data_IF_994840113986
#
_entry.id   IF_994840113986
#
_cell.length_a   1.000
_cell.length_b   1.000
_cell.length_c   1.000
_cell.angle_alpha   90.00
_cell.angle_beta   90.00
_cell.angle_gamma   90.00
#
_symmetry.space_group_name_H-M   'P 1'
#
loop_
_entity.id
_entity.type
_entity.pdbx_description
1 polymer ?
#
# COMPACT_ATOMS: atom_id res chain seq x y z
N UNK A 1 -48.97 43.10 -32.36
CA UNK A 1 -47.99 41.47 -32.27
C UNK A 1 -46.93 41.51 -31.95
N UNK A 2 -46.53 40.55 -30.71
CA UNK A 2 -45.31 40.44 -29.86
C UNK A 2 -44.72 39.36 -30.27
N UNK A 3 -43.68 39.81 -30.22
CA UNK A 3 -42.65 38.78 -30.81
C UNK A 3 -41.91 38.03 -29.98
N UNK A 4 -42.21 36.49 -28.98
CA UNK A 4 -41.28 36.17 -28.35
C UNK A 4 -40.17 35.67 -29.27
N UNK A 5 -39.04 35.96 -28.12
CA UNK A 5 -37.53 35.66 -29.26
C UNK A 5 -37.19 34.15 -28.83
N UNK A 6 -37.53 33.28 -30.01
CA UNK A 6 -36.37 31.91 -30.16
C UNK A 6 -35.81 31.72 -29.38
N UNK A 7 -35.07 32.36 -28.68
CA UNK A 7 -33.50 32.62 -27.71
C UNK A 7 -33.38 31.70 -26.69
N UNK A 8 -34.59 31.51 -25.50
CA UNK A 8 -34.65 31.24 -24.15
C UNK A 8 -34.54 29.53 -24.59
N UNK A 9 -35.05 29.20 -25.26
CA UNK A 9 -35.37 27.73 -25.56
C UNK A 9 -34.18 27.14 -26.16
N UNK A 10 -33.19 27.26 -26.68
CA UNK A 10 -32.34 27.18 -26.75
C UNK A 10 -31.16 27.28 -25.95
N UNK A 11 -31.32 28.12 -25.34
CA UNK A 11 -29.97 27.99 -24.30
C UNK A 11 -30.68 27.37 -22.75
N UNK A 12 -32.30 27.62 -22.42
CA UNK A 12 -32.60 26.68 -21.62
C UNK A 12 -32.39 24.72 -21.90
N UNK A 13 -32.40 24.75 -23.10
CA UNK A 13 -32.21 23.19 -23.25
C UNK A 13 -30.80 22.41 -23.26
N UNK A 14 -29.71 23.82 -23.98
CA UNK A 14 -28.22 23.29 -23.73
C UNK A 14 -27.82 23.52 -22.05
N UNK A 15 -28.87 24.01 -20.94
CA UNK A 15 -28.50 24.09 -19.95
C UNK A 15 -28.88 22.38 -19.15
N UNK A 16 -30.15 22.01 -19.92
CA UNK A 16 -30.75 20.47 -19.19
C UNK A 16 -29.57 19.60 -20.13
N UNK A 17 -28.98 19.55 -21.00
CA UNK A 17 -28.24 18.47 -21.49
C UNK A 17 -26.89 18.40 -20.37
N UNK A 18 -26.05 19.81 -20.19
CA UNK A 18 -25.09 19.70 -19.23
C UNK A 18 -25.46 19.39 -18.17
N UNK A 19 -26.34 19.80 -17.35
CA UNK A 19 -26.70 18.99 -16.38
C UNK A 19 -26.95 17.43 -15.87
N UNK A 20 -27.24 17.11 -17.04
CA UNK A 20 -27.81 15.92 -17.34
C UNK A 20 -26.61 14.68 -17.74
N UNK A 21 -25.51 15.70 -18.08
CA UNK A 21 -24.36 14.86 -18.09
C UNK A 21 -23.38 14.70 -16.84
N UNK A 22 -23.57 15.82 -15.93
CA UNK A 22 -22.50 16.09 -15.02
C UNK A 22 -23.37 15.20 -14.18
N UNK A 23 -24.86 14.90 -13.81
CA UNK A 23 -25.24 14.05 -13.20
C UNK A 23 -24.45 12.49 -13.30
N UNK A 24 -24.78 12.19 -14.61
CA UNK A 24 -24.14 10.73 -14.74
C UNK A 24 -23.33 10.41 -15.27
N UNK A 25 -21.99 11.45 -15.04
CA UNK A 25 -20.19 11.54 -14.94
C UNK A 25 -20.78 11.20 -12.88
N UNK A 26 -21.73 11.89 -12.05
CA UNK A 26 -21.34 11.65 -10.98
C UNK A 26 -22.09 10.23 -10.27
N UNK A 27 -22.86 9.75 -10.97
CA UNK A 27 -23.92 8.76 -10.30
C UNK A 27 -22.40 7.20 -11.25
N UNK A 28 -21.50 7.67 -12.38
CA UNK A 28 -20.35 6.55 -12.76
C UNK A 28 -19.67 6.48 -11.68
N UNK A 29 -19.06 7.74 -11.05
CA UNK A 29 -18.03 7.90 -10.25
C UNK A 29 -18.45 7.28 -8.77
N UNK A 30 -20.09 7.45 -8.63
CA UNK A 30 -20.20 6.71 -6.83
C UNK A 30 -20.38 4.83 -7.37
N UNK A 31 -20.82 4.55 -8.59
CA UNK A 31 -20.90 3.18 -8.81
C UNK A 31 -19.37 2.68 -8.99
N UNK A 32 -18.75 3.12 -9.30
CA UNK A 32 -17.20 2.72 -9.24
C UNK A 32 -16.47 2.68 -7.85
N UNK A 33 -17.06 3.63 -7.00
CA UNK A 33 -16.62 3.75 -5.55
C UNK A 33 -17.27 2.64 -5.23
N UNK A 34 -18.42 2.04 -5.17
CA UNK A 34 -19.02 1.44 -4.05
C UNK A 34 -18.80 -0.30 -5.12
N UNK A 35 -18.65 -0.51 -6.13
CA UNK A 35 -17.67 -1.74 -6.59
C UNK A 35 -16.01 -1.95 -5.98
N UNK A 36 -15.17 -0.48 -5.74
CA UNK A 36 -14.18 -0.73 -5.72
C UNK A 36 -14.25 -1.16 -4.10
N UNK A 37 -15.34 -0.53 -2.92
CA UNK A 37 -15.17 -0.75 -1.94
C UNK A 37 -15.95 -2.24 -1.51
N UNK A 38 -16.55 -3.16 -2.88
CA UNK A 38 -17.20 -4.57 -2.43
C UNK A 38 -15.65 -5.36 -2.35
N UNK A 39 -14.91 -5.05 -3.21
CA UNK A 39 -14.15 -5.80 -4.29
C UNK A 39 -13.20 -5.73 -2.84
N UNK A 40 -12.84 -4.56 -2.23
CA UNK A 40 -12.33 -4.67 -0.98
C UNK A 40 -12.54 -4.87 0.00
N UNK A 41 -13.90 -5.24 0.57
CA UNK A 41 -14.51 -6.12 1.20
C UNK A 41 -14.81 -7.36 0.87
N UNK A 42 -14.63 -8.24 -0.02
CA UNK A 42 -14.54 -9.65 -0.76
C UNK A 42 -13.08 -10.12 -0.37
N UNK A 43 -12.25 -9.25 -0.65
CA UNK A 43 -10.58 -9.75 -0.04
C UNK A 43 -10.36 -9.73 1.02
N UNK A 44 -10.87 -8.81 1.67
CA UNK A 44 -11.20 -8.64 3.52
C UNK A 44 -11.53 -10.06 4.42
N UNK A 45 -12.65 -11.13 3.24
CA UNK A 45 -13.53 -11.61 3.83
C UNK A 45 -12.75 -13.39 3.71
N UNK A 46 -12.05 -13.66 3.01
CA UNK A 46 -11.77 -14.66 2.22
C UNK A 46 -10.40 -15.85 2.63
N UNK A 47 -9.60 -14.75 3.85
CA UNK A 47 -8.00 -15.61 4.18
C UNK A 47 -8.46 -15.55 5.65
N UNK A 48 -8.82 -16.11 6.58
CA UNK A 48 -8.04 -16.50 8.19
C UNK A 48 -7.20 -15.26 8.19
N UNK A 49 -6.60 -14.43 8.79
CA UNK A 49 -5.93 -13.25 8.89
C UNK A 49 -5.02 -13.68 9.95
N UNK A 50 -3.72 -14.42 9.96
CA UNK A 50 -3.12 -14.18 10.74
C UNK A 50 -2.09 -13.35 10.92
N UNK A 51 -2.51 -11.80 10.07
CA UNK A 51 -1.69 -10.67 10.68
C UNK A 51 -2.02 -10.21 12.18
N UNK A 52 -0.66 -9.69 11.97
CA UNK A 52 -0.92 -8.78 13.27
C UNK A 52 -1.60 -7.50 13.52
N UNK A 53 -2.21 -7.15 13.97
CA UNK A 53 -3.36 -5.50 13.91
C UNK A 53 -2.69 -4.42 13.81
N UNK A 54 -1.30 -4.15 13.86
CA UNK A 54 -0.58 -3.41 13.18
C UNK A 54 0.08 -3.21 12.28
N UNK A 55 0.56 -4.53 11.58
CA UNK A 55 1.09 -4.53 10.36
C UNK A 55 -0.26 -4.41 9.54
N UNK A 56 -1.91 -4.51 10.17
CA UNK A 56 -3.12 -4.08 9.32
C UNK A 56 -3.15 -2.67 9.11
N UNK A 57 -2.78 -2.29 10.19
CA UNK A 57 -2.56 -0.62 10.08
C UNK A 57 -1.64 0.02 9.31
N UNK A 58 -0.93 -0.53 9.44
CA UNK A 58 0.58 -0.07 8.44
C UNK A 58 -0.03 0.07 6.89
N UNK A 59 -0.80 -0.92 6.58
CA UNK A 59 -1.19 -0.92 5.15
C UNK A 59 -2.58 0.21 4.63
N UNK A 60 -3.31 -0.13 5.25
CA UNK A 60 -4.32 0.80 5.75
C UNK A 60 -3.46 2.20 5.64
N UNK A 61 -2.78 2.72 6.32
CA UNK A 61 -1.96 4.29 6.38
C UNK A 61 -1.47 4.29 5.12
N UNK A 62 -0.76 3.16 4.25
CA UNK A 62 -0.12 3.48 2.87
C UNK A 62 -1.42 3.57 1.76
N UNK A 63 -2.34 2.53 1.74
CA UNK A 63 -3.39 2.57 0.99
C UNK A 63 -3.64 4.00 1.03
N UNK A 64 -4.32 4.60 2.06
CA UNK A 64 -5.01 6.16 2.59
C UNK A 64 -4.23 7.14 1.75
N UNK A 65 -2.58 6.83 1.48
CA UNK A 65 -1.94 8.01 1.61
C UNK A 65 -1.71 7.67 0.19
N UNK A 66 -1.51 6.64 -0.26
CA UNK A 66 -0.43 6.48 -1.62
C UNK A 66 -1.68 5.54 -2.74
N UNK A 67 -2.91 5.64 -3.09
CA UNK A 67 -3.85 4.68 -3.36
C UNK A 67 -3.77 4.25 -5.01
N UNK A 68 -2.92 4.96 -5.74
CA UNK A 68 -2.44 4.45 -6.81
C UNK A 68 -1.06 3.16 -6.46
N UNK A 69 -0.42 3.11 -5.48
CA UNK A 69 0.43 2.29 -5.15
C UNK A 69 -0.06 0.66 -4.96
N UNK A 70 0.23 -0.55 -6.37
CA UNK A 70 0.27 -1.83 -5.71
C UNK A 70 0.38 -2.35 -4.32
N UNK A 71 0.03 -2.72 -3.35
CA UNK A 71 0.20 -3.15 -2.30
C UNK A 71 0.65 -4.58 -2.09
N UNK A 72 1.06 -5.34 -1.96
CA UNK A 72 1.45 -6.84 -1.78
C UNK A 72 1.78 -7.00 -0.23
N UNK A 73 0.91 -8.12 0.74
CA UNK A 73 1.30 -8.12 1.67
C UNK A 73 1.23 -9.90 2.03
N UNK A 74 2.41 -10.52 3.13
CA UNK A 74 2.76 -11.21 3.43
C UNK A 74 3.35 -11.92 2.19
N UNK A 75 4.00 -11.33 0.93
CA UNK A 75 4.67 -11.96 -0.14
C UNK A 75 6.03 -13.26 0.18
N UNK A 76 5.78 -14.02 0.02
CA UNK A 76 6.77 -15.43 -0.41
C UNK A 76 7.52 -15.92 -1.74
N UNK A 77 7.26 -14.55 -2.49
CA UNK A 77 7.76 -15.21 -3.76
C UNK A 77 8.65 -14.46 -4.05
N UNK A 78 9.18 -13.53 -3.46
CA UNK A 78 10.78 -12.70 -3.10
C UNK A 78 11.74 -13.40 -3.14
N UNK A 79 11.89 -13.74 -1.70
CA UNK A 79 13.11 -13.93 -1.08
C UNK A 79 13.37 -16.00 -0.87
N UNK A 80 13.98 -16.34 -1.09
CA UNK A 80 14.11 -17.40 -0.97
C UNK A 80 14.90 -18.01 0.27
N UNK A 81 14.27 -19.49 0.64
CA UNK A 81 14.80 -19.59 1.64
C UNK A 81 16.54 -20.12 1.67
N UNK A 82 17.06 -19.69 2.89
CA UNK A 82 18.77 -20.08 2.69
C UNK A 82 18.77 -21.89 2.78
N UNK A 83 17.62 -22.04 3.64
CA UNK A 83 17.74 -23.75 3.96
C UNK A 83 17.22 -24.57 2.69
N UNK A 84 16.47 -23.97 1.63
CA UNK A 84 15.20 -24.87 1.10
C UNK A 84 13.90 -25.22 1.72
N UNK A 85 13.76 -25.07 2.35
CA UNK A 85 12.20 -24.93 3.02
C UNK A 85 10.87 -24.53 2.37
N UNK A 86 10.71 -22.84 2.91
CA UNK A 86 9.83 -22.22 2.32
C UNK A 86 10.70 -20.88 2.25
N UNK A 87 9.90 -20.47 1.20
CA UNK A 87 10.63 -18.98 0.79
C UNK A 87 10.33 -17.97 1.96
N UNK A 88 11.51 -17.10 2.50
CA UNK A 88 10.63 -16.06 3.21
C UNK A 88 9.75 -15.01 2.90
N UNK A 89 8.81 -14.42 4.05
CA UNK A 89 8.51 -13.57 3.97
C UNK A 89 8.60 -12.71 3.56
N UNK A 90 7.47 -11.31 2.99
CA UNK A 90 7.82 -9.97 3.16
C UNK A 90 6.15 -9.55 3.55
N UNK A 91 6.58 -8.40 5.04
CA UNK A 91 5.36 -8.33 5.18
C UNK A 91 4.37 -7.44 4.26
N UNK A 92 4.89 -6.37 4.22
CA UNK A 92 4.34 -5.77 2.70
C UNK A 92 5.37 -4.98 1.81
N UNK A 93 4.65 -5.41 0.69
CA UNK A 93 5.72 -5.10 -1.04
C UNK A 93 4.88 -4.14 -1.66
N UNK A 94 5.58 -3.23 -2.19
CA UNK A 94 5.32 -2.26 -3.12
C UNK A 94 6.01 -2.05 -4.43
N UNK A 95 5.96 -3.36 -5.04
CA UNK A 95 6.62 -3.78 -6.49
C UNK A 95 6.91 -2.46 -7.42
N UNK A 96 5.77 -1.58 -8.05
CA UNK A 96 6.04 -0.28 -8.61
C UNK A 96 7.56 0.34 -8.32
N UNK A 97 7.91 0.58 -7.14
CA UNK A 97 8.98 1.77 -6.42
C UNK A 97 9.92 0.37 -5.76
N UNK A 98 9.88 -0.24 -5.75
CA UNK A 98 11.00 -1.90 -5.49
C UNK A 98 11.13 -1.32 -4.07
N UNK A 99 10.00 -1.20 -3.03
CA UNK A 99 9.95 -1.18 -1.51
C UNK A 99 9.45 -2.50 -1.09
N UNK A 100 10.43 -2.95 -0.26
CA UNK A 100 9.43 -3.74 1.22
C UNK A 100 10.06 -3.22 2.59
N UNK A 101 8.98 -3.68 3.08
CA UNK A 101 8.79 -3.43 4.31
C UNK A 101 8.41 -4.64 5.39
N UNK A 102 9.39 -4.67 6.15
CA UNK A 102 9.40 -5.87 7.59
C UNK A 102 8.72 -5.17 8.84
N UNK A 103 7.26 -5.38 9.06
CA UNK A 103 6.59 -5.32 10.26
C UNK A 103 7.15 -5.76 11.60
N UNK A 104 8.74 -5.76 12.00
CA UNK A 104 8.64 -6.62 13.51
C UNK A 104 8.11 -6.35 14.47
N UNK A 105 7.82 -6.87 15.05
CA UNK A 105 7.35 -6.99 16.70
C UNK A 105 8.40 -7.48 17.74
N UNK A 106 9.09 -6.28 18.75
CA UNK A 106 10.07 -7.36 19.17
C UNK A 106 10.08 -8.58 20.29
N UNK A 107 8.61 -8.47 20.53
CA UNK A 107 8.37 -9.80 21.17
C UNK A 107 8.70 -10.97 20.57
N UNK A 108 8.61 -10.99 19.25
CA UNK A 108 8.36 -12.22 18.45
C UNK A 108 10.25 -12.41 17.58
N UNK A 109 10.96 -11.26 17.12
CA UNK A 109 11.64 -11.12 16.49
C UNK A 109 13.56 -11.12 17.36
N UNK A 110 14.17 -11.35 17.59
CA UNK A 110 15.77 -11.32 18.13
C UNK A 110 16.42 -9.49 17.54
N UNK A 111 15.99 -8.73 17.85
CA UNK A 111 15.99 -7.11 17.40
C UNK A 111 17.69 -6.91 18.11
N UNK A 112 18.29 -7.21 18.73
CA UNK A 112 19.52 -7.19 19.22
C UNK A 112 20.60 -8.17 18.39
N UNK A 113 20.06 -9.35 17.71
CA UNK A 113 20.90 -9.88 17.11
C UNK A 113 20.54 -9.67 15.60
N UNK A 114 19.63 -9.33 14.86
CA UNK A 114 19.37 -8.13 13.84
C UNK A 114 20.77 -6.64 13.74
N UNK A 115 21.04 -6.31 15.00
CA UNK A 115 21.90 -5.24 15.20
C UNK A 115 23.12 -5.46 14.89
N UNK A 116 23.50 -6.85 15.91
CA UNK A 116 24.99 -7.37 16.25
C UNK A 116 25.83 -7.57 14.35
N UNK A 117 24.55 -8.05 13.86
CA UNK A 117 25.07 -8.71 12.61
C UNK A 117 24.62 -7.73 11.44
N UNK A 118 24.24 -6.37 11.52
CA UNK A 118 23.96 -5.35 10.70
C UNK A 118 25.35 -5.01 10.73
N UNK A 119 26.17 -4.54 12.22
CA UNK A 119 27.14 -4.05 12.48
C UNK A 119 28.60 -4.73 12.00
N UNK A 120 28.50 -6.08 12.31
CA UNK A 120 29.32 -6.83 11.63
C UNK A 120 29.45 -7.27 9.87
N UNK A 121 28.44 -7.22 9.30
CA UNK A 121 28.02 -7.35 8.06
C UNK A 121 27.36 -8.68 7.90
N UNK A 122 27.23 -9.27 9.08
CA UNK A 122 27.07 -10.61 8.14
C UNK A 122 25.64 -10.65 8.41
N UNK A 123 24.74 -12.21 8.21
CA UNK A 123 23.62 -12.61 7.74
C UNK A 123 23.48 -13.58 8.33
N UNK A 124 23.41 -13.91 10.16
CA UNK A 124 23.09 -14.70 10.78
C UNK A 124 21.77 -15.08 10.74
N UNK A 125 20.87 -13.79 11.25
CA UNK A 125 19.46 -13.49 11.20
C UNK A 125 18.63 -13.29 10.31
N UNK A 126 17.54 -13.92 10.10
CA UNK A 126 16.82 -14.06 8.84
C UNK A 126 16.28 -11.92 8.37
N UNK A 127 16.38 -11.54 9.32
CA UNK A 127 16.41 -9.65 8.83
C UNK A 127 17.36 -9.67 8.16
N UNK A 128 18.66 -9.87 8.15
CA UNK A 128 20.13 -9.69 7.87
C UNK A 128 20.18 -10.02 6.40
N UNK A 129 19.47 -11.37 6.56
CA UNK A 129 19.81 -12.27 5.18
C UNK A 129 18.88 -11.22 4.30
N UNK A 130 17.61 -11.27 4.54
CA UNK A 130 16.44 -10.29 4.07
C UNK A 130 17.35 -9.26 3.54
N UNK A 131 17.78 -8.35 4.05
CA UNK A 131 18.08 -7.08 3.92
C UNK A 131 19.22 -7.14 2.54
N UNK A 132 20.12 -8.52 3.24
CA UNK A 132 20.85 -8.49 2.01
C UNK A 132 20.60 -8.54 0.62
N UNK A 133 19.64 -9.51 0.66
CA UNK A 133 19.36 -10.37 -0.65
C UNK A 133 18.49 -9.20 -1.62
N UNK A 134 17.24 -8.46 -0.54
CA UNK A 134 16.96 -7.38 -0.92
C UNK A 134 17.82 -6.35 -1.71
N UNK A 135 19.24 -6.00 -1.21
CA UNK A 135 20.23 -4.94 -1.54
C UNK A 135 20.75 -5.96 -3.12
N UNK A 136 20.67 -6.98 -3.13
CA UNK A 136 21.32 -7.75 -4.34
C UNK A 136 20.62 -7.10 -5.36
N UNK A 137 18.99 -7.42 -5.13
CA UNK A 137 18.32 -7.11 -6.10
C UNK A 137 17.26 -5.88 -6.42
N UNK A 138 18.28 -5.01 -5.78
CA UNK A 138 18.00 -3.65 -6.21
C UNK A 138 16.43 -3.20 -5.33
N UNK A 139 15.98 -4.02 -4.46
CA UNK A 139 14.89 -4.13 -3.54
C UNK A 139 15.76 -2.91 -2.02
N UNK A 140 14.96 -1.74 -2.09
CA UNK A 140 14.71 -1.47 -0.55
C UNK A 140 14.37 -2.09 0.40
N UNK A 141 14.64 -2.73 1.56
CA UNK A 141 13.62 -3.27 2.39
C UNK A 141 14.29 -2.31 3.60
N UNK A 142 13.04 -1.78 4.04
CA UNK A 142 13.39 -1.82 5.72
C UNK A 142 12.73 -2.15 6.98
N UNK A 143 13.09 -2.04 7.72
CA UNK A 143 12.91 -2.59 8.82
C UNK A 143 12.34 -1.86 9.64
N UNK A 144 10.60 -1.74 10.25
CA UNK A 144 10.17 -1.05 11.22
C UNK A 144 10.16 -1.69 12.00
N UNK A 145 10.47 -1.14 13.62
CA UNK A 145 9.81 -1.86 15.11
C UNK A 145 8.64 -1.41 15.90
N UNK A 146 7.54 -2.54 16.11
CA UNK A 146 7.04 -1.87 17.00
C UNK A 146 6.45 -1.21 18.31
N UNK A 147 8.36 -0.99 18.75
CA UNK A 147 9.04 -0.20 19.27
C UNK A 147 9.30 1.32 19.37
N UNK A 148 9.35 1.55 17.96
CA UNK A 148 9.10 3.13 17.16
C UNK A 148 7.83 3.90 17.49
N UNK A 149 6.95 3.21 17.85
CA UNK A 149 5.41 3.51 17.75
C UNK A 149 4.94 3.98 16.34
N UNK A 150 3.65 3.43 16.37
CA UNK A 150 2.86 4.11 14.85
C UNK A 150 3.08 5.04 14.19
N UNK A 151 3.03 6.39 15.23
CA UNK A 151 3.15 7.40 13.74
C UNK A 151 4.71 7.58 12.98
N UNK A 152 5.46 7.54 14.17
CA UNK A 152 7.16 7.48 13.74
C UNK A 152 7.26 6.54 12.62
N UNK A 153 6.46 5.37 12.66
CA UNK A 153 6.44 4.69 11.66
C UNK A 153 5.89 5.00 10.31
N UNK A 154 5.08 4.83 10.24
CA UNK A 154 4.51 5.85 9.06
C UNK A 154 4.63 6.92 8.64
N UNK A 155 5.45 7.96 9.76
CA UNK A 155 6.48 9.40 8.80
C UNK A 155 7.44 8.42 7.99
N UNK A 156 8.65 7.49 8.80
CA UNK A 156 9.32 6.78 8.10
C UNK A 156 8.48 6.46 6.52
N UNK A 157 7.63 5.72 6.59
CA UNK A 157 7.58 4.98 5.39
C UNK A 157 7.16 6.07 4.19
N UNK A 158 6.12 6.80 4.93
CA UNK A 158 6.03 8.64 3.68
C UNK A 158 7.24 8.76 3.23
N UNK A 159 8.24 8.94 4.11
CA UNK A 159 9.42 9.19 3.66
C UNK A 159 10.09 8.54 2.56
N UNK A 160 10.04 7.48 2.82
CA UNK A 160 11.04 5.78 2.19
C UNK A 160 9.31 6.47 0.47
N UNK A 161 8.63 6.35 0.56
CA UNK A 161 7.84 6.18 -0.42
C UNK A 161 8.04 7.30 -1.59
N UNK A 162 7.89 8.58 -0.63
CA UNK A 162 7.89 9.63 -1.64
C UNK A 162 8.84 10.10 -2.30
N UNK A 163 10.18 9.25 -1.89
CA UNK A 163 11.24 9.77 -2.33
C UNK A 163 11.69 8.75 -3.55
N UNK A 164 11.26 7.71 -3.38
CA UNK A 164 10.69 6.92 -4.51
C UNK A 164 10.47 7.18 -5.72
N UNK A 165 8.67 7.91 -5.93
CA UNK A 165 8.16 8.76 -6.37
C UNK A 165 8.59 9.73 -7.49
N UNK A 166 9.17 10.72 -6.35
CA UNK A 166 9.73 11.89 -7.09
C UNK A 166 11.82 12.13 -6.80
#
# INVERSE_FOLDING_TARGET
MIAMSSDSRSQLMGLLFLASGIALLAWIYQEDKKDREKESQLQRGSVANTRSDWEIRIVDHIRNQFPSLPIYTNDRTIIPSRFGDSNLEIDIWLPTIKLAIEANGEAFHDHSGYLRDRANGTEYSEEMYKEKYCARNGIKLIHVWDSQGFYSICGEIDSQIRKRLY
#
